data_IF_853742570008
#
_entry.id   IF_853742570008
#
_cell.length_a   1.000
_cell.length_b   1.000
_cell.length_c   1.000
_cell.angle_alpha   90.00
_cell.angle_beta   90.00
_cell.angle_gamma   90.00
#
_symmetry.space_group_name_H-M   'P 1'
#
loop_
_entity.id
_entity.type
_entity.pdbx_description
1 polymer ?
#
# COMPACT_ATOMS: atom_id res chain seq x y z
N UNK A 1 -8.02 -7.04 2.19
CA UNK A 1 -6.37 -6.64 2.43
C UNK A 1 -6.68 -5.82 3.78
N UNK A 2 -5.68 -6.06 4.44
CA UNK A 2 -4.95 -5.79 5.65
C UNK A 2 -3.75 -5.21 6.21
N UNK A 3 -3.16 -4.34 6.57
CA UNK A 3 -2.04 -3.35 6.72
C UNK A 3 -1.78 -3.00 8.03
N UNK A 4 -0.77 -3.04 8.55
CA UNK A 4 -0.27 -2.34 9.33
C UNK A 4 1.60 -2.31 9.02
N UNK A 5 1.96 -1.67 9.72
CA UNK A 5 3.39 -1.20 10.45
C UNK A 5 3.88 -0.93 11.51
N UNK A 6 5.05 -1.10 11.66
CA UNK A 6 5.80 -1.15 12.95
C UNK A 6 7.47 -0.09 12.63
N UNK A 7 8.14 -0.11 13.73
CA UNK A 7 9.29 0.93 13.29
C UNK A 7 10.03 0.69 11.77
N UNK A 8 10.41 -0.35 11.56
CA UNK A 8 11.25 -1.06 10.42
C UNK A 8 10.08 -2.21 9.43
N UNK A 9 9.18 -2.25 9.33
CA UNK A 9 8.35 -3.06 8.33
C UNK A 9 7.25 -2.65 8.41
N UNK A 10 6.30 -2.52 6.79
CA UNK A 10 5.24 -2.59 6.42
C UNK A 10 4.95 -3.89 6.43
N UNK A 11 3.63 -4.54 7.06
CA UNK A 11 3.48 -6.23 6.72
C UNK A 11 1.76 -5.79 5.92
N UNK A 12 1.60 -6.41 5.17
CA UNK A 12 -0.01 -6.37 4.56
C UNK A 12 -0.52 -7.80 4.53
N UNK A 13 -1.28 -7.98 4.76
CA UNK A 13 -1.96 -9.72 4.99
C UNK A 13 -3.10 -9.80 4.29
N UNK A 14 -3.42 -10.96 3.82
CA UNK A 14 -4.75 -11.27 2.98
C UNK A 14 -4.67 -12.47 2.08
N UNK A 15 -5.43 -13.01 1.40
CA UNK A 15 -5.23 -14.15 0.38
C UNK A 15 -4.83 -13.53 -0.86
N UNK A 16 -3.81 -13.47 -1.57
CA UNK A 16 -3.27 -12.58 -2.45
C UNK A 16 -3.07 -14.01 -3.54
N UNK A 17 -3.38 -13.39 -5.12
CA UNK A 17 -2.71 -14.22 -6.18
C UNK A 17 -1.35 -12.71 -6.42
N UNK A 18 -0.14 -13.23 -6.33
CA UNK A 18 0.79 -12.01 -6.36
C UNK A 18 1.85 -12.36 -7.42
N UNK A 19 2.84 -11.40 -7.89
CA UNK A 19 3.94 -11.68 -8.48
C UNK A 19 4.90 -10.45 -7.67
N UNK A 20 6.14 -11.17 -8.07
CA UNK A 20 7.22 -9.59 -7.07
C UNK A 20 8.54 -10.38 -8.04
N UNK A 21 9.21 -9.18 -7.71
CA UNK A 21 10.48 -8.94 -8.96
C UNK A 21 11.95 -8.95 -7.04
N UNK A 22 10.69 -9.17 -5.66
CA UNK A 22 12.36 -9.19 -4.86
C UNK A 22 13.02 -10.31 -4.50
N UNK A 23 13.39 -10.49 -3.05
CA UNK A 23 13.99 -11.72 -2.66
C UNK A 23 12.79 -12.85 -3.11
N UNK A 24 13.63 -13.69 -4.17
CA UNK A 24 12.61 -14.90 -4.15
C UNK A 24 11.34 -14.80 -4.56
N UNK A 25 11.45 -13.56 -5.48
CA UNK A 25 10.50 -13.30 -6.58
C UNK A 25 10.05 -14.62 -7.76
N UNK A 26 8.47 -14.27 -8.18
CA UNK A 26 8.15 -15.29 -8.45
C UNK A 26 6.36 -14.55 -8.98
N UNK A 27 5.88 -15.95 -9.17
CA UNK A 27 4.41 -15.49 -9.13
C UNK A 27 3.19 -16.73 -8.86
N UNK A 28 3.11 -16.25 -7.51
CA UNK A 28 2.08 -17.48 -6.62
C UNK A 28 0.88 -17.30 -5.94
N UNK A 29 0.06 -17.79 -4.80
CA UNK A 29 -0.52 -17.31 -3.93
C UNK A 29 0.79 -17.30 -2.62
N UNK A 30 0.05 -15.75 -2.20
CA UNK A 30 1.06 -15.57 -0.05
C UNK A 30 -0.18 -15.01 0.45
N UNK A 31 0.01 -15.06 1.23
CA UNK A 31 -0.73 -14.64 2.67
C UNK A 31 -0.58 -13.33 2.92
N UNK A 32 1.28 -13.20 2.57
CA UNK A 32 1.88 -11.87 3.25
C UNK A 32 2.44 -11.34 2.46
N UNK A 33 2.65 -9.87 2.22
CA UNK A 33 3.66 -9.11 1.49
C UNK A 33 4.06 -8.01 2.81
N UNK A 34 5.92 -7.84 2.42
CA UNK A 34 6.13 -7.25 3.27
C UNK A 34 7.47 -6.14 2.92
N UNK A 35 7.37 -4.86 2.91
CA UNK A 35 9.00 -3.89 3.12
C UNK A 35 9.87 -3.97 4.38
N UNK A 36 10.71 -3.95 4.57
CA UNK A 36 11.30 -4.24 5.41
C UNK A 36 12.75 -3.32 5.18
N UNK A 37 13.21 -2.43 6.58
CA UNK A 37 13.99 -1.71 6.85
C UNK A 37 15.21 -2.38 7.23
N UNK A 38 16.32 -2.76 6.37
CA UNK A 38 17.52 -3.24 6.75
C UNK A 38 18.66 -1.95 7.19
N UNK A 39 20.05 -2.11 7.49
CA UNK A 39 20.81 -0.83 7.82
C UNK A 39 21.39 -0.94 6.55
N UNK A 40 22.63 0.10 5.83
CA UNK A 40 22.92 0.49 4.96
C UNK A 40 23.84 -0.29 4.28
N UNK A 41 24.51 -1.04 5.40
CA UNK A 41 25.75 -1.52 4.83
C UNK A 41 25.32 -2.96 4.90
N UNK A 42 23.96 -3.59 5.03
CA UNK A 42 22.85 -5.06 5.11
C UNK A 42 23.52 -5.62 4.07
N UNK A 43 24.46 -6.78 4.15
CA UNK A 43 25.48 -7.94 3.79
C UNK A 43 24.59 -9.27 4.01
N UNK A 44 24.18 -9.73 3.29
CA UNK A 44 23.11 -11.32 3.92
C UNK A 44 23.36 -12.45 2.91
N UNK A 45 24.24 -13.55 3.45
CA UNK A 45 24.39 -14.52 2.25
C UNK A 45 22.77 -15.34 1.68
N UNK A 46 22.10 -15.64 2.72
CA UNK A 46 20.59 -15.86 2.42
C UNK A 46 19.69 -14.68 2.86
N UNK A 47 19.31 -13.72 1.92
CA UNK A 47 17.93 -13.06 2.04
C UNK A 47 16.86 -13.66 2.19
N UNK A 48 17.00 -14.81 1.62
CA UNK A 48 15.52 -15.69 2.11
C UNK A 48 15.23 -15.85 3.35
N UNK A 49 16.09 -16.83 4.14
CA UNK A 49 15.94 -16.68 5.05
C UNK A 49 15.76 -15.75 6.41
N UNK A 50 16.35 -14.74 5.91
CA UNK A 50 16.66 -13.82 6.58
C UNK A 50 15.09 -13.16 6.76
N UNK A 51 14.40 -12.93 5.97
CA UNK A 51 12.40 -12.77 5.54
C UNK A 51 11.39 -13.81 6.52
N UNK A 52 11.84 -15.25 6.32
CA UNK A 52 11.68 -16.14 7.23
C UNK A 52 11.38 -15.54 8.16
N UNK A 53 12.64 -15.92 8.88
CA UNK A 53 12.79 -14.61 10.29
C UNK A 53 11.83 -13.88 10.77
N UNK A 54 11.68 -12.84 9.75
CA UNK A 54 11.42 -12.19 9.94
C UNK A 54 9.48 -12.46 9.97
N UNK A 55 8.94 -13.38 9.41
CA UNK A 55 7.87 -13.90 9.11
C UNK A 55 7.68 -14.67 10.76
N UNK A 56 8.59 -15.73 10.86
CA UNK A 56 8.40 -16.45 12.29
C UNK A 56 8.07 -15.86 13.30
N UNK A 57 9.09 -15.08 13.68
CA UNK A 57 8.32 -13.55 14.76
C UNK A 57 7.27 -13.37 15.10
N UNK A 58 6.28 -13.38 13.97
CA UNK A 58 5.12 -12.36 13.83
C UNK A 58 4.21 -13.68 13.77
N UNK A 59 4.63 -14.89 13.77
CA UNK A 59 3.90 -16.24 13.73
C UNK A 59 2.87 -16.53 12.16
N UNK A 60 3.86 -15.52 11.21
CA UNK A 60 2.79 -16.04 10.05
C UNK A 60 3.95 -17.16 9.24
N UNK A 61 3.01 -17.69 8.27
CA UNK A 61 3.24 -18.99 7.53
C UNK A 61 5.14 -18.41 6.18
N UNK A 62 5.44 -19.18 5.98
CA UNK A 62 6.20 -18.91 4.53
C UNK A 62 5.63 -18.30 3.48
N UNK A 63 4.68 -18.37 3.51
CA UNK A 63 3.86 -17.97 1.85
C UNK A 63 3.78 -16.44 1.81
N UNK A 64 5.03 -15.72 1.54
CA UNK A 64 5.00 -14.23 1.37
C UNK A 64 6.06 -13.75 0.67
N UNK A 65 5.69 -12.46 0.31
CA UNK A 65 6.91 -11.60 -0.93
C UNK A 65 7.18 -10.65 -0.09
N UNK A 66 9.06 -10.63 -0.18
CA UNK A 66 9.17 -9.72 0.84
C UNK A 66 10.60 -9.00 0.12
N UNK A 67 10.34 -7.24 0.40
CA UNK A 67 11.33 -6.38 0.02
C UNK A 67 12.18 -5.92 0.79
N UNK A 68 13.54 -5.91 0.61
CA UNK A 68 14.13 -4.87 1.64
C UNK A 68 14.65 -3.82 1.67
N UNK A 69 14.63 -3.08 2.20
CA UNK A 69 14.98 -1.44 1.20
C UNK A 69 16.26 -0.67 2.90
N UNK A 70 16.37 0.14 2.58
CA UNK A 70 17.82 1.07 3.41
C UNK A 70 16.83 1.93 4.12
N UNK A 71 15.85 2.39 3.35
CA UNK A 71 14.89 3.56 3.79
C UNK A 71 13.85 3.32 4.92
N UNK A 72 14.10 4.04 5.96
CA UNK A 72 13.45 4.11 6.97
C UNK A 72 12.31 4.43 7.20
N UNK A 73 11.30 3.16 8.13
CA UNK A 73 9.48 3.48 7.37
C UNK A 73 8.87 4.23 7.80
N UNK A 74 9.14 5.22 8.75
CA UNK A 74 8.69 6.85 8.78
C UNK A 74 8.66 7.06 7.34
N UNK A 75 9.52 7.21 6.40
CA UNK A 75 9.22 8.05 5.13
C UNK A 75 8.39 6.95 4.14
N UNK A 76 7.52 6.10 4.50
CA UNK A 76 6.87 5.21 3.87
C UNK A 76 5.46 6.08 3.29
N UNK A 77 5.18 6.28 2.34
CA UNK A 77 3.70 6.03 1.87
C UNK A 77 2.99 4.77 1.43
N UNK A 78 1.80 5.22 1.89
CA UNK A 78 0.65 4.67 1.88
C UNK A 78 -0.49 5.37 0.62
N UNK A 79 -0.56 5.12 -0.57
CA UNK A 79 -1.50 5.51 -1.22
C UNK A 79 -2.87 4.82 -1.46
N UNK A 80 -4.04 4.88 -1.37
CA UNK A 80 -5.53 4.72 -1.67
C UNK A 80 -6.01 5.67 -3.24
N UNK A 81 -6.31 4.64 -3.58
CA UNK A 81 -7.68 5.41 -4.87
C UNK A 81 -8.24 3.81 -5.23
N UNK A 82 -9.63 4.35 -4.97
CA UNK A 82 -10.60 3.17 -4.75
C UNK A 82 -10.39 1.53 -3.96
N UNK A 83 -10.29 0.81 -4.95
CA UNK A 83 -9.59 -0.45 -4.91
C UNK A 83 -8.61 -0.51 -5.04
N UNK A 84 -7.58 0.26 -5.33
CA UNK A 84 -5.96 0.30 -5.23
C UNK A 84 -5.41 0.59 -4.52
N UNK A 85 -4.46 -0.05 -3.71
CA UNK A 85 -3.32 0.54 -2.20
C UNK A 85 -2.06 0.25 -2.98
N UNK A 86 -1.46 1.18 -2.68
CA UNK A 86 0.23 1.00 -2.77
C UNK A 86 1.06 1.77 -1.77
N UNK A 87 1.80 0.86 -1.57
CA UNK A 87 3.22 1.37 -0.59
C UNK A 87 4.27 1.89 -1.39
N UNK A 88 4.83 2.74 -1.09
CA UNK A 88 6.19 3.14 -1.78
C UNK A 88 7.43 3.51 -0.90
N UNK A 89 8.61 3.27 -1.10
CA UNK A 89 9.59 3.48 0.05
C UNK A 89 10.41 4.04 -1.38
N UNK A 90 11.12 5.29 -1.13
CA UNK A 90 12.26 5.64 -2.36
C UNK A 90 13.43 6.27 -1.46
N UNK A 91 14.50 4.78 -1.65
CA UNK A 91 15.96 5.49 -2.04
C UNK A 91 16.41 6.15 -2.62
N UNK A 92 16.79 7.13 -3.50
CA UNK A 92 17.46 7.75 -4.56
C UNK A 92 18.80 8.49 -4.76
N UNK A 93 19.68 8.09 -3.33
CA UNK A 93 21.32 8.41 -3.37
C UNK A 93 21.95 7.75 -4.01
N UNK A 94 21.40 6.42 -4.61
CA UNK A 94 22.26 5.67 -5.62
C UNK A 94 21.75 5.31 -6.59
N UNK A 95 21.87 6.34 -7.79
CA UNK A 95 20.99 6.31 -8.87
C UNK A 95 21.74 5.27 -9.94
N UNK A 96 20.82 4.33 -10.78
CA UNK A 96 21.69 3.36 -12.00
C UNK A 96 22.33 4.64 -12.84
N UNK A 97 23.13 3.57 -13.50
CA UNK A 97 23.86 2.83 -12.86
C UNK A 97 25.18 3.00 -11.95
N UNK A 98 25.53 3.44 -10.91
CA UNK A 98 26.38 3.89 -9.88
C UNK A 98 25.68 2.97 -9.00
N UNK A 99 26.88 2.11 -8.99
CA UNK A 99 26.50 0.90 -8.07
C UNK A 99 27.27 0.98 -6.45
N UNK A 100 27.69 1.79 -6.23
CA UNK A 100 28.58 1.79 -5.00
C UNK A 100 28.08 1.48 -3.96
N UNK A 101 26.79 1.62 -3.20
CA UNK A 101 25.69 0.74 -2.38
C UNK A 101 24.54 0.61 -2.61
N UNK A 102 23.02 -0.39 -2.55
CA UNK A 102 21.91 -0.73 -2.72
C UNK A 102 21.27 0.95 -2.02
N UNK A 103 20.65 1.67 -3.11
CA UNK A 103 19.46 2.17 -2.41
C UNK A 103 18.30 1.60 -3.50
N UNK A 104 17.30 1.60 -3.01
CA UNK A 104 16.11 0.90 -3.70
C UNK A 104 14.73 1.84 -3.61
N UNK A 105 13.79 1.62 -4.74
CA UNK A 105 12.63 2.22 -4.73
C UNK A 105 11.90 0.92 -4.60
N UNK A 106 11.07 0.69 -3.23
CA UNK A 106 10.71 -0.62 -3.30
C UNK A 106 8.69 0.12 -3.63
N UNK A 107 8.06 -0.98 -4.54
CA UNK A 107 6.76 -0.70 -4.38
C UNK A 107 5.69 -1.84 -4.33
N UNK A 108 4.80 -1.35 -3.38
CA UNK A 108 3.81 -3.08 -3.34
C UNK A 108 2.32 -2.31 -3.98
N UNK A 109 1.80 -2.85 -4.88
CA UNK A 109 0.38 -2.24 -5.42
C UNK A 109 -0.74 -3.18 -4.85
N UNK A 110 -1.64 -3.21 -4.07
CA UNK A 110 -2.59 -4.54 -3.72
C UNK A 110 -4.00 -4.02 -4.97
N UNK A 111 -4.76 -4.63 -5.17
CA UNK A 111 -5.65 -4.84 -5.68
C UNK A 111 -6.55 -5.32 -4.57
N UNK A 112 -7.70 -4.71 -4.22
CA UNK A 112 -9.28 -5.54 -3.82
C UNK A 112 -10.14 -6.07 -4.64
N UNK A 113 -9.81 -5.92 -6.37
CA UNK A 113 -10.65 -6.75 -7.19
C UNK A 113 -9.49 -7.61 -7.57
N UNK A 114 -9.35 -8.58 -7.98
CA UNK A 114 -8.55 -9.49 -8.83
C UNK A 114 -8.44 -9.76 -9.86
N UNK A 115 -7.25 -9.74 -10.41
CA UNK A 115 -6.18 -9.38 -11.52
C UNK A 115 -5.67 -10.89 -11.90
N UNK A 116 -5.80 -10.88 -13.13
CA UNK A 116 -5.16 -12.32 -14.11
C UNK A 116 -3.88 -12.06 -13.92
N UNK A 117 -3.11 -13.11 -14.17
CA UNK A 117 -1.71 -13.12 -14.05
C UNK A 117 -1.01 -12.16 -14.97
N UNK A 118 -1.38 -12.07 -16.09
CA UNK A 118 -1.47 -11.01 -17.23
C UNK A 118 -1.54 -9.70 -16.43
N UNK A 119 -2.02 -9.45 -16.11
CA UNK A 119 -2.75 -8.26 -15.74
C UNK A 119 -1.81 -7.91 -14.45
N UNK A 120 -1.26 -8.70 -13.40
CA UNK A 120 -0.59 -8.72 -12.55
C UNK A 120 1.11 -8.28 -12.99
N UNK A 121 1.61 -9.28 -14.16
CA UNK A 121 2.62 -9.23 -14.53
C UNK A 121 2.91 -7.31 -15.46
N UNK A 122 1.56 -7.12 -15.91
CA UNK A 122 1.61 -5.80 -16.46
C UNK A 122 1.21 -4.36 -15.48
N UNK A 123 0.73 -4.78 -13.79
CA UNK A 123 1.34 -3.83 -12.99
C UNK A 123 2.71 -3.48 -12.64
N UNK A 124 3.69 -4.29 -13.11
CA UNK A 124 4.88 -4.33 -12.73
C UNK A 124 5.67 -3.48 -13.99
N UNK A 125 4.76 -3.29 -14.98
CA UNK A 125 5.47 -2.33 -15.66
C UNK A 125 4.82 -1.17 -15.74
N UNK A 126 3.75 -0.90 -15.86
CA UNK A 126 2.89 0.26 -15.24
C UNK A 126 3.20 0.97 -14.14
N UNK A 127 3.86 0.29 -12.78
CA UNK A 127 4.23 0.93 -11.82
C UNK A 127 6.27 1.36 -12.44
N UNK A 128 6.70 0.55 -12.81
CA UNK A 128 7.89 1.42 -13.51
C UNK A 128 7.90 1.93 -14.25
N UNK A 129 6.87 2.58 -15.11
CA UNK A 129 6.76 3.58 -16.31
C UNK A 129 6.47 4.84 -14.75
N UNK A 130 5.23 3.99 -14.57
CA UNK A 130 4.94 5.85 -13.06
C UNK A 130 6.20 6.21 -12.59
N UNK A 131 7.33 5.39 -11.93
CA UNK A 131 8.26 5.46 -11.23
C UNK A 131 8.97 6.55 -11.83
N UNK A 132 9.58 6.10 -13.38
CA UNK A 132 10.32 6.85 -13.83
C UNK A 132 10.12 8.17 -14.31
N UNK A 133 9.15 8.46 -14.49
CA UNK A 133 7.90 9.61 -14.48
C UNK A 133 8.31 10.78 -13.42
N UNK A 134 7.71 9.62 -12.14
CA UNK A 134 7.86 10.66 -11.00
C UNK A 134 9.53 10.83 -10.75
N UNK A 135 10.80 10.28 -10.57
CA UNK A 135 12.21 10.67 -10.87
C UNK A 135 12.21 11.69 -12.03
N UNK A 136 11.83 11.78 -13.20
CA UNK A 136 11.50 12.91 -14.70
C UNK A 136 11.34 14.13 -13.79
N UNK A 137 9.92 14.10 -13.34
CA UNK A 137 9.10 15.44 -13.04
C UNK A 137 10.06 16.08 -11.74
N UNK A 138 10.44 15.19 -10.99
CA UNK A 138 11.60 15.49 -9.87
C UNK A 138 12.78 16.10 -10.60
N UNK A 139 13.20 15.97 -11.62
CA UNK A 139 14.39 16.70 -12.49
C UNK A 139 15.37 15.53 -12.23
N UNK A 140 15.32 13.90 -11.88
CA UNK A 140 16.16 13.12 -12.16
C UNK A 140 16.54 12.75 -13.35
N UNK A 141 18.15 12.36 -13.85
CA UNK A 141 18.42 12.04 -15.17
C UNK A 141 18.70 10.39 -15.25
N UNK A 142 18.01 9.59 -14.32
CA UNK A 142 17.82 8.23 -13.93
C UNK A 142 16.36 7.81 -13.61
N UNK A 143 16.55 6.48 -14.33
CA UNK A 143 14.59 5.73 -14.39
C UNK A 143 14.64 4.95 -12.86
N UNK A 144 15.37 4.83 -12.03
CA UNK A 144 15.68 4.02 -11.10
C UNK A 144 16.90 3.76 -10.20
N UNK A 145 16.48 2.69 -9.57
CA UNK A 145 18.16 2.43 -8.50
C UNK A 145 18.34 1.60 -9.19
N UNK A 146 19.43 0.84 -8.24
CA UNK A 146 20.17 -0.21 -8.54
C UNK A 146 19.51 -1.86 -8.20
N UNK A 147 18.61 -1.67 -7.52
CA UNK A 147 17.84 -2.56 -7.31
C UNK A 147 16.26 -2.33 -6.56
N UNK A 148 15.54 -1.59 -7.37
CA UNK A 148 14.37 -0.98 -7.42
C UNK A 148 13.00 -2.83 -7.36
N UNK A 149 12.44 -2.80 -6.54
CA UNK A 149 11.53 -3.65 -6.84
C UNK A 149 10.39 -3.52 -6.55
N UNK A 150 9.26 -4.54 -7.26
CA UNK A 150 7.85 -3.92 -7.11
C UNK A 150 7.29 -5.49 -6.69
N UNK A 151 6.17 -5.56 -5.83
CA UNK A 151 4.70 -6.43 -5.64
C UNK A 151 3.80 -6.16 -6.85
N UNK A 152 3.42 -7.02 -7.32
CA UNK A 152 1.61 -6.46 -8.02
C UNK A 152 1.21 -7.93 -7.05
N UNK A 153 0.06 -7.48 -6.61
CA UNK A 153 -0.69 -8.78 -5.69
C UNK A 153 -2.67 -8.21 -5.96
N UNK A 154 -3.10 -9.21 -6.05
CA UNK A 154 -4.95 -8.78 -6.00
C UNK A 154 -5.30 -10.21 -5.04
N UNK A 155 -6.71 -9.53 -4.71
CA UNK A 155 -7.89 -10.76 -4.35
C UNK A 155 -8.93 -10.66 -4.95
N UNK A 156 -9.36 -11.88 -4.44
CA UNK A 156 -10.97 -11.87 -5.26
C UNK A 156 -10.97 -12.93 -6.59
N UNK A 157 -11.74 -13.41 -7.25
CA UNK A 157 -11.68 -13.52 -8.48
C UNK A 157 -11.38 -12.54 -9.68
N UNK A 158 -11.22 -12.86 -10.46
CA UNK A 158 -10.22 -11.78 -11.93
C UNK A 158 -11.47 -11.34 -12.30
N UNK A 159 -11.56 -10.21 -11.72
CA UNK A 159 -12.13 -8.84 -12.92
C UNK A 159 -11.48 -8.29 -13.79
N UNK A 160 -10.15 -8.35 -13.84
CA UNK A 160 -9.66 -7.52 -14.63
C UNK A 160 -8.46 -8.47 -15.39
N UNK A 161 -8.36 -8.12 -16.82
CA UNK A 161 -7.34 -8.86 -17.08
C UNK A 161 -6.27 -7.96 -18.04
N UNK A 162 -6.23 -6.99 -17.68
CA UNK A 162 -5.01 -6.19 -18.34
C UNK A 162 -4.96 -5.21 -17.03
N UNK A 163 -3.68 -4.22 -16.86
CA UNK A 163 -3.66 -3.27 -15.86
C UNK A 163 -2.06 -2.78 -16.41
N UNK A 164 -2.12 -2.45 -18.12
CA UNK A 164 -1.26 -1.18 -18.41
C UNK A 164 -2.57 0.37 -18.14
N UNK A 165 -1.60 1.12 -19.03
CA UNK A 165 -1.65 2.75 -18.38
C UNK A 165 -3.05 3.27 -19.08
N UNK A 166 -3.65 2.54 -19.93
CA UNK A 166 -5.01 2.62 -20.51
C UNK A 166 -6.14 2.21 -19.90
N UNK A 167 -5.74 1.00 -18.97
CA UNK A 167 -6.73 0.46 -18.50
C UNK A 167 -7.22 1.12 -17.24
N UNK A 168 -8.65 0.70 -16.69
CA UNK A 168 -9.11 1.16 -15.51
C UNK A 168 -8.23 1.19 -14.41
N UNK A 169 -7.68 -0.03 -14.13
CA UNK A 169 -6.77 -0.30 -12.98
C UNK A 169 -5.23 0.25 -13.34
N UNK A 170 -4.84 0.69 -14.42
CA UNK A 170 -3.49 0.88 -14.84
C UNK A 170 -3.81 2.52 -14.60
N UNK A 171 -4.87 3.17 -14.71
CA UNK A 171 -4.63 4.85 -14.84
C UNK A 171 -4.54 4.97 -13.20
N UNK A 172 -5.02 3.93 -12.34
CA UNK A 172 -4.86 4.33 -10.84
C UNK A 172 -3.61 3.94 -10.37
N UNK A 173 -3.48 2.96 -10.71
CA UNK A 173 -1.97 2.73 -10.13
C UNK A 173 -0.74 3.21 -10.66
N UNK A 174 -1.07 3.42 -11.87
CA UNK A 174 0.09 4.90 -12.76
C UNK A 174 0.08 6.41 -11.70
N UNK A 175 -1.40 6.76 -11.53
CA UNK A 175 -1.38 8.34 -10.87
C UNK A 175 -0.98 7.56 -9.14
N UNK A 176 -1.27 6.69 -8.45
CA UNK A 176 -0.70 6.42 -7.07
C UNK A 176 0.95 6.29 -7.07
N UNK A 177 1.25 6.09 -7.77
CA UNK A 177 2.90 5.17 -7.96
C UNK A 177 3.64 6.52 -8.14
N UNK A 178 3.26 7.26 -9.20
CA UNK A 178 3.56 8.46 -9.66
C UNK A 178 3.72 9.31 -8.38
N UNK A 179 2.82 9.84 -7.93
CA UNK A 179 2.42 10.43 -6.37
C UNK A 179 3.43 9.85 -5.20
N UNK A 180 3.23 8.80 -5.05
CA UNK A 180 3.77 8.00 -3.97
C UNK A 180 5.36 8.26 -4.05
N UNK A 181 5.75 8.22 -5.03
CA UNK A 181 7.22 7.76 -5.73
C UNK A 181 7.51 9.73 -5.38
N UNK A 182 6.98 10.09 -5.62
CA UNK A 182 7.49 11.86 -5.70
C UNK A 182 7.20 12.48 -4.07
N UNK A 183 6.57 11.99 -3.67
CA UNK A 183 6.50 12.05 -1.76
C UNK A 183 7.47 11.35 -1.33
N UNK A 184 7.53 10.45 -0.93
CA UNK A 184 8.69 9.43 -0.72
C UNK A 184 10.02 9.64 -0.81
N UNK A 185 10.47 10.27 -2.56
CA UNK A 185 11.74 11.09 -2.82
C UNK A 185 11.93 12.22 -1.65
N UNK A 186 10.73 13.12 -1.86
CA UNK A 186 10.58 14.48 -1.18
C UNK A 186 10.89 14.28 0.81
N UNK A 187 10.63 12.95 1.09
CA UNK A 187 10.99 12.83 2.52
C UNK A 187 12.60 12.15 2.77
N UNK A 188 12.75 11.33 2.14
CA UNK A 188 13.93 10.55 2.37
C UNK A 188 15.11 11.52 2.24
N UNK A 189 15.25 12.51 1.39
CA UNK A 189 15.67 13.73 1.06
C UNK A 189 15.85 15.07 2.44
N UNK A 190 14.78 14.54 3.28
CA UNK A 190 14.19 15.57 3.99
C UNK A 190 13.90 16.71 3.53
N UNK A 191 13.63 17.15 2.88
CA UNK A 191 12.34 18.22 2.46
C UNK A 191 11.05 18.00 2.94
N UNK A 192 10.44 17.25 3.69
CA UNK A 192 9.28 16.92 3.98
C UNK A 192 9.63 15.84 5.16
N UNK A 193 9.65 15.95 6.32
CA UNK A 193 9.64 15.54 7.50
C UNK A 193 8.33 15.07 8.07
N UNK A 194 8.29 13.83 8.77
CA UNK A 194 7.20 12.88 9.39
C UNK A 194 7.91 12.69 9.97
N UNK A 195 7.25 12.20 11.65
CA UNK A 195 7.71 11.26 12.58
C UNK A 195 6.83 9.95 12.61
N UNK A 196 6.20 9.41 11.34
CA UNK A 196 5.43 8.30 10.59
C UNK A 196 5.02 8.12 9.44
N UNK A 197 4.57 7.47 8.88
CA UNK A 197 4.11 6.90 7.71
C UNK A 197 3.29 8.34 6.99
N UNK A 198 3.58 8.48 5.55
CA UNK A 198 1.95 9.17 5.53
C UNK A 198 1.26 8.09 4.49
N UNK A 199 -0.31 8.49 4.73
CA UNK A 199 -1.35 7.73 3.90
C UNK A 199 -2.15 9.22 3.17
N UNK A 200 -2.38 8.92 2.20
CA UNK A 200 -2.63 9.75 0.57
C UNK A 200 -3.88 8.99 0.23
N UNK A 201 -4.75 9.53 -0.07
CA UNK A 201 -6.07 9.37 -0.35
C UNK A 201 -6.40 9.72 -1.45
N UNK A 202 -6.90 9.17 -2.84
CA UNK A 202 -7.45 10.48 -4.21
C UNK A 202 -8.98 10.59 -3.81
N UNK A 203 -9.18 11.41 -3.61
CA UNK A 203 -10.64 12.22 -3.28
C UNK A 203 -11.11 12.59 -5.17
N UNK A 204 -12.62 12.45 -4.91
CA UNK A 204 -13.25 13.45 -6.24
C UNK A 204 -14.21 14.00 -5.22
N UNK A 205 -14.06 14.20 -4.11
CA UNK A 205 -14.88 15.34 -3.69
C UNK A 205 -14.60 16.33 -3.28
N UNK A 206 -15.22 17.67 -4.29
CA UNK A 206 -14.37 18.91 -4.80
C UNK A 206 -13.75 18.52 -5.82
N UNK A 207 -12.48 18.92 -5.84
CA UNK A 207 -11.40 18.88 -6.82
C UNK A 207 -10.88 17.51 -6.52
N UNK A 208 -10.60 16.72 -7.77
CA UNK A 208 -9.95 15.49 -8.08
C UNK A 208 -8.93 15.57 -8.04
N UNK A 209 -8.11 14.82 -6.64
CA UNK A 209 -6.79 15.22 -6.28
C UNK A 209 -5.97 14.34 -5.25
N UNK A 210 -4.93 14.09 -4.88
CA UNK A 210 -4.26 13.60 -3.68
C UNK A 210 -4.43 14.15 -2.02
N UNK A 211 -4.85 13.87 -1.27
CA UNK A 211 -4.77 14.57 0.14
C UNK A 211 -4.02 13.41 1.25
N UNK A 212 -3.03 14.06 1.39
CA UNK A 212 -2.35 13.61 2.92
C UNK A 212 -2.97 13.09 3.71
N UNK A 213 -3.92 12.31 4.64
CA UNK A 213 -4.69 12.31 5.67
C UNK A 213 -3.78 13.11 7.20
N UNK A 214 -4.40 13.99 7.74
CA UNK A 214 -3.78 14.47 8.77
C UNK A 214 -5.01 14.60 9.69
N UNK A 215 -4.73 14.62 11.05
CA UNK A 215 -5.21 14.18 12.17
C UNK A 215 -6.49 15.20 12.33
N UNK A 216 -5.32 16.66 12.81
CA UNK A 216 -5.69 17.98 12.49
C UNK A 216 -6.14 18.38 10.96
N UNK A 217 -7.02 19.19 11.35
CA UNK A 217 -7.52 19.96 9.89
C UNK A 217 -7.76 19.40 8.95
N UNK A 218 -8.32 18.35 8.98
CA UNK A 218 -8.51 17.68 7.63
C UNK A 218 -9.50 18.47 6.78
N UNK A 219 -9.59 18.50 5.85
CA UNK A 219 -10.67 18.90 4.80
C UNK A 219 -11.93 18.21 4.85
N UNK A 220 -11.99 16.68 4.99
CA UNK A 220 -13.06 15.65 5.14
C UNK A 220 -13.68 16.11 6.69
N UNK A 221 -12.91 16.86 7.49
CA UNK A 221 -13.30 16.93 8.83
C UNK A 221 -14.83 17.89 8.98
N UNK A 222 -15.94 17.64 9.63
CA UNK A 222 -16.08 16.53 10.42
C UNK A 222 -17.02 15.18 9.66
N UNK A 223 -15.89 14.11 9.45
CA UNK A 223 -16.82 12.98 8.63
C UNK A 223 -17.86 12.56 9.42
N UNK A 224 -18.05 12.41 10.51
CA UNK A 224 -18.90 12.15 11.10
C UNK A 224 -19.55 12.56 12.57
N UNK A 225 -18.72 12.67 13.26
CA UNK A 225 -19.34 13.11 15.11
C UNK A 225 -17.84 13.72 15.44
N UNK A 226 -18.21 14.27 16.62
CA UNK A 226 -16.80 14.76 17.73
C UNK A 226 -16.52 13.69 18.54
N UNK A 227 -15.33 13.63 18.56
CA UNK A 227 -14.69 12.29 19.39
C UNK A 227 -14.44 11.20 18.51
N UNK A 228 -14.79 11.13 17.23
CA UNK A 228 -14.04 9.87 16.44
C UNK A 228 -12.75 9.50 16.24
N UNK A 229 -12.31 8.59 15.69
CA UNK A 229 -11.10 8.12 15.21
C UNK A 229 -11.19 7.81 13.82
N UNK A 230 -10.38 8.84 13.69
CA UNK A 230 -9.96 8.71 12.12
C UNK A 230 -8.32 7.62 11.62
N UNK A 231 -8.24 7.37 12.30
CA UNK A 231 -6.87 6.64 11.81
C UNK A 231 -7.22 5.42 10.90
N UNK A 232 -8.34 5.25 10.56
CA UNK A 232 -8.46 4.40 9.41
C UNK A 232 -9.52 5.18 8.80
N UNK A 233 -9.04 6.10 7.85
CA UNK A 233 -10.16 7.03 7.00
C UNK A 233 -10.21 6.40 5.90
N UNK A 234 -9.48 5.21 5.37
CA UNK A 234 -10.17 4.09 4.55
C UNK A 234 -10.42 3.14 5.46
N UNK A 235 -11.44 2.19 5.88
CA UNK A 235 -11.70 1.05 6.63
C UNK A 235 -10.87 -0.08 5.68
N UNK A 236 -9.91 -0.78 6.42
CA UNK A 236 -9.06 -1.91 5.98
C UNK A 236 -10.64 -3.28 5.77
N UNK A 237 -11.39 -3.11 6.14
CA UNK A 237 -12.90 -3.99 6.09
C UNK A 237 -13.55 -3.55 4.86
N UNK A 238 -13.36 -2.06 4.29
CA UNK A 238 -14.24 -2.09 3.02
C UNK A 238 -13.73 -3.40 1.85
N UNK A 239 -15.15 -3.54 1.01
CA UNK A 239 -16.14 -3.78 1.44
C UNK A 239 -16.37 -4.72 2.74
N UNK A 240 -16.96 -4.41 3.69
CA UNK A 240 -16.83 -5.45 4.67
C UNK A 240 -18.40 -6.42 4.29
N UNK A 241 -19.26 -6.07 3.48
CA UNK A 241 -20.53 -6.44 2.83
C UNK A 241 -21.72 -6.82 4.37
N UNK A 242 -21.51 -6.32 5.45
CA UNK A 242 -22.49 -6.57 6.68
C UNK A 242 -23.61 -5.45 6.53
N UNK A 243 -24.74 -5.66 5.81
CA UNK A 243 -26.01 -4.98 5.62
C UNK A 243 -26.20 -4.08 7.44
N UNK A 244 -26.12 -4.75 8.48
CA UNK A 244 -25.90 -3.84 9.82
C UNK A 244 -25.17 -2.97 9.70
N UNK A 245 -24.05 -2.24 8.91
CA UNK A 245 -23.20 -1.53 8.90
C UNK A 245 -23.38 -0.48 7.49
N UNK A 246 -23.88 -0.76 6.67
CA UNK A 246 -24.44 -0.10 5.49
C UNK A 246 -25.12 -1.09 4.29
N UNK A 247 -25.22 -0.62 2.78
CA UNK A 247 -25.63 -1.26 1.92
C UNK A 247 -25.78 -0.90 0.89
N UNK A 248 -25.66 -2.08 0.00
CA UNK A 248 -25.21 -1.85 -1.09
C UNK A 248 -26.28 -1.57 -2.23
N UNK A 249 -25.81 -0.22 -3.20
CA UNK A 249 -26.22 0.95 -3.74
C UNK A 249 -25.33 0.29 -5.58
N UNK A 250 -25.87 1.06 -6.39
CA UNK A 250 -25.87 0.99 -7.08
C UNK A 250 -24.67 1.90 -7.86
N UNK A 251 -23.73 1.94 -8.46
CA UNK A 251 -22.81 3.00 -8.98
C UNK A 251 -22.98 3.35 -9.67
N UNK A 252 -23.00 4.86 -10.09
CA UNK A 252 -22.99 5.76 -10.68
C UNK A 252 -21.92 5.44 -11.38
N UNK A 253 -20.79 5.82 -11.51
CA UNK A 253 -19.67 5.84 -12.12
C UNK A 253 -18.66 4.60 -12.63
N UNK A 254 -18.87 3.16 -12.08
CA UNK A 254 -17.81 1.98 -12.21
C UNK A 254 -19.05 1.07 -12.46
N UNK A 255 -19.66 1.33 -13.02
CA UNK A 255 -21.36 0.15 -13.27
C UNK A 255 -20.87 -0.75 -11.92
N UNK A 256 -22.74 -1.69 -11.88
CA UNK A 256 -22.49 -2.89 -11.00
C UNK A 256 -22.76 -2.39 -9.19
N UNK A 257 -22.67 -2.45 -8.32
CA UNK A 257 -22.69 -2.40 -6.93
C UNK A 257 -21.71 -2.18 -6.14
N UNK A 258 -21.99 -0.84 -5.25
CA UNK A 258 -20.74 -0.22 -4.16
C UNK A 258 -21.52 -0.26 -3.02
N UNK A 259 -20.88 -0.90 -2.15
CA UNK A 259 -21.26 -0.93 -0.78
C UNK A 259 -20.97 0.45 0.12
N UNK A 260 -21.93 0.91 0.26
CA UNK A 260 -22.39 2.14 0.98
C UNK A 260 -22.54 2.19 2.57
N UNK A 261 -21.42 2.42 2.98
CA UNK A 261 -20.79 2.47 4.58
C UNK A 261 -20.99 4.12 5.19
N UNK A 262 -21.80 4.63 4.99
CA UNK A 262 -21.78 5.91 4.92
C UNK A 262 -22.07 6.44 6.23
N UNK A 263 -22.97 5.54 7.01
CA UNK A 263 -23.38 5.10 8.46
C UNK A 263 -22.43 4.65 9.40
N UNK A 264 -21.74 3.56 8.91
CA UNK A 264 -20.74 3.01 9.77
C UNK A 264 -20.00 3.25 10.81
N UNK A 265 -20.06 3.45 12.01
CA UNK A 265 -19.32 3.80 13.40
C UNK A 265 -18.08 2.85 13.46
N UNK A 266 -18.32 1.80 13.25
CA UNK A 266 -17.02 0.57 13.52
C UNK A 266 -15.65 1.27 13.80
N UNK A 267 -15.43 1.24 12.95
CA UNK A 267 -13.86 1.96 13.48
C UNK A 267 -13.99 3.58 13.35
N UNK A 268 -14.59 4.05 13.65
CA UNK A 268 -14.66 5.50 13.99
C UNK A 268 -14.88 5.62 15.39
N UNK A 269 -15.35 4.59 16.16
CA UNK A 269 -15.06 3.97 17.84
C UNK A 269 -13.55 3.97 18.03
N UNK A 270 -13.03 5.40 19.06
CA UNK A 270 -12.21 4.99 19.36
C UNK A 270 -11.42 3.59 19.87
N UNK A 271 -12.29 2.96 20.96
CA UNK A 271 -11.51 1.45 21.35
C UNK A 271 -11.50 0.51 20.17
N UNK A 272 -12.42 0.36 19.39
CA UNK A 272 -12.29 -0.78 18.17
C UNK A 272 -11.37 -0.14 17.25
N UNK A 273 -11.29 1.14 16.94
CA UNK A 273 -10.30 1.49 16.23
C UNK A 273 -8.58 1.47 16.84
N UNK A 274 -8.48 1.36 18.40
CA UNK A 274 -7.39 1.47 19.35
C UNK A 274 -6.89 -0.19 19.01
N UNK A 275 -8.47 -0.87 19.49
CA UNK A 275 -7.79 -2.52 19.38
C UNK A 275 -7.63 -3.15 17.75
N UNK A 276 -7.87 -2.42 16.74
CA UNK A 276 -7.74 -3.22 15.74
C UNK A 276 -5.91 -2.57 15.30
N UNK A 277 -5.36 -1.71 15.92
CA UNK A 277 -3.84 -1.34 15.55
C UNK A 277 -3.39 -2.33 16.69
N UNK A 278 -3.69 -2.73 18.24
CA UNK A 278 -2.87 -3.70 18.61
C UNK A 278 -2.92 -4.81 18.06
N UNK A 279 -4.09 -5.26 17.63
CA UNK A 279 -4.28 -6.32 16.88
C UNK A 279 -4.81 -6.57 15.54
N UNK A 280 -3.35 -6.48 14.28
CA UNK A 280 -4.04 -5.83 12.92
C UNK A 280 -4.37 -6.85 12.41
N UNK A 281 -4.16 -8.41 12.85
CA UNK A 281 -4.37 -9.20 12.09
C UNK A 281 -6.01 -10.29 12.90
N UNK A 282 -7.08 -9.26 13.58
CA UNK A 282 -8.11 -9.00 14.05
C UNK A 282 -9.30 -9.45 12.96
N UNK A 283 -10.22 -9.94 13.14
CA UNK A 283 -10.78 -10.14 12.46
C UNK A 283 -11.75 -9.12 12.09
N UNK A 284 -12.74 -9.35 11.05
CA UNK A 284 -13.81 -8.29 11.46
C UNK A 284 -15.16 -8.55 12.03
N UNK A 285 -15.29 -9.82 12.19
CA UNK A 285 -15.96 -10.11 13.08
C UNK A 285 -15.73 -10.02 15.06
N UNK A 286 -14.33 -10.30 14.89
CA UNK A 286 -13.80 -9.99 16.30
C UNK A 286 -13.59 -8.27 16.32
N UNK A 287 -13.42 -7.31 15.80
CA UNK A 287 -13.58 -5.95 15.80
C UNK A 287 -14.79 -5.62 16.17
N UNK A 288 -15.91 -5.58 15.27
CA UNK A 288 -17.21 -5.80 15.71
C UNK A 288 -17.73 -6.01 17.03
N UNK A 289 -17.60 -7.30 17.54
CA UNK A 289 -17.83 -7.95 18.64
C UNK A 289 -16.77 -6.99 19.46
N UNK A 290 -16.05 -6.40 20.18
CA UNK A 290 -15.14 -5.94 20.90
C UNK A 290 -16.33 -4.75 21.17
N UNK A 291 -16.18 -4.54 22.50
CA UNK A 291 -16.72 -3.58 23.52
C UNK A 291 -15.74 -3.07 24.47
#
# INVERSE_FOLDING_TARGET
MRYYYTKNTVYVRGKFRAVSTGVDGGLREVSTLLNHTVPEDFDHDDPLSYIQGLLAKRGYENDAFGLLTAVWMQNLCVLQYDYITVFVTAGVTNPNPDPTKPHTINIIVVSGEGMSDAALLETIITATEAKAHALRLLGRDFTGTTSDAVIAASEGDTVHTYAGTFTEPGKRIYAAVLHGVMEAVKRHEGTVSRGRPSYFIYSRFSEAGWFEWQKEGCPYYPCHFEGQSCDFCYCPFYPCGDETLGEWIDSTTLGGKVFACTNCQLLHEPKRARYLKEHPDASFEEVRDYV
#
